data_IF_777101634491
#
_entry.id   IF_777101634491
#
_cell.length_a   1.000
_cell.length_b   1.000
_cell.length_c   1.000
_cell.angle_alpha   90.00
_cell.angle_beta   90.00
_cell.angle_gamma   90.00
#
_symmetry.space_group_name_H-M   'P 1'
#
loop_
_entity.id
_entity.type
_entity.pdbx_description
1 polymer ?
#
# COMPACT_ATOMS: atom_id res chain seq x y z
N UNK A 1 5.12 -6.34 8.67
CA UNK A 1 4.53 -6.96 7.65
C UNK A 1 3.45 -6.63 7.31
N UNK A 2 3.34 -6.45 5.37
CA UNK A 2 2.76 -5.42 4.94
C UNK A 2 1.49 -6.04 4.58
N UNK A 3 0.11 -5.54 4.85
CA UNK A 3 -1.02 -6.55 4.51
C UNK A 3 -1.35 -6.48 3.24
N UNK A 4 -0.94 -7.08 2.35
CA UNK A 4 -1.84 -7.49 0.69
C UNK A 4 -3.49 -8.05 0.70
N UNK A 5 -4.24 -7.44 0.33
CA UNK A 5 -5.51 -8.14 0.24
C UNK A 5 -6.45 -7.96 -0.69
N UNK A 6 -7.37 -9.19 -1.67
CA UNK A 6 -8.10 -9.12 -2.16
C UNK A 6 -8.87 -8.02 -2.61
N UNK A 7 -9.74 -7.86 -3.34
CA UNK A 7 -10.78 -6.70 -3.75
C UNK A 7 -11.69 -6.66 -2.64
N UNK A 8 -12.14 -8.29 -2.41
CA UNK A 8 -13.15 -8.40 -1.51
C UNK A 8 -12.91 -7.92 -0.04
N UNK A 9 -11.87 -8.60 0.01
CA UNK A 9 -11.47 -8.11 1.63
C UNK A 9 -11.00 -6.72 1.84
N UNK A 10 -10.11 -6.13 1.25
CA UNK A 10 -9.97 -4.81 0.95
C UNK A 10 -11.02 -3.90 1.50
N UNK A 11 -12.19 -4.36 0.38
CA UNK A 11 -13.86 -3.54 0.88
C UNK A 11 -14.16 -3.55 2.05
N UNK A 12 -14.01 -5.19 2.62
CA UNK A 12 -14.88 -5.16 3.96
C UNK A 12 -13.86 -4.50 5.24
N UNK A 13 -12.19 -4.68 4.95
CA UNK A 13 -11.11 -3.85 6.38
C UNK A 13 -11.43 -2.49 5.89
N UNK A 14 -11.37 -1.90 4.88
CA UNK A 14 -11.35 -0.53 4.70
C UNK A 14 -12.48 0.45 4.46
N UNK A 15 -13.68 0.04 4.85
CA UNK A 15 -15.26 -0.18 4.78
C UNK A 15 -15.35 0.66 3.44
N UNK A 16 -14.89 0.14 2.61
CA UNK A 16 -15.02 1.13 1.13
C UNK A 16 -15.53 0.13 -0.11
N UNK A 17 -16.46 0.82 -0.54
CA UNK A 17 -17.44 -0.03 -1.63
C UNK A 17 -16.18 -0.39 -2.63
N UNK A 18 -16.38 -1.46 -3.39
CA UNK A 18 -15.59 -2.19 -4.81
C UNK A 18 -15.52 -1.08 -5.99
N UNK A 19 -16.33 -0.39 -6.45
CA UNK A 19 -16.49 0.57 -6.64
C UNK A 19 -15.47 2.20 -6.62
N UNK A 20 -15.75 2.48 -5.25
CA UNK A 20 -14.93 3.47 -4.90
C UNK A 20 -13.43 2.97 -4.53
N UNK A 21 -13.23 1.20 -4.34
CA UNK A 21 -11.41 0.91 -4.61
C UNK A 21 -11.30 1.00 -6.06
N UNK A 22 -11.69 0.99 -7.27
CA UNK A 22 -11.61 1.01 -8.38
C UNK A 22 -11.39 2.64 -8.87
N UNK A 23 -12.41 3.46 -8.42
CA UNK A 23 -12.39 5.14 -8.49
C UNK A 23 -10.89 5.33 -8.06
N UNK A 24 -10.28 5.10 -6.88
CA UNK A 24 -8.83 5.49 -5.81
C UNK A 24 -7.78 5.05 -7.15
N UNK A 25 -7.82 3.61 -7.53
CA UNK A 25 -6.98 3.09 -8.50
C UNK A 25 -6.78 3.50 -10.12
N UNK A 26 -7.85 3.74 -10.67
CA UNK A 26 -7.97 4.36 -11.82
C UNK A 26 -7.35 5.79 -11.97
N UNK A 27 -7.91 6.84 -11.27
CA UNK A 27 -8.03 7.83 -11.06
C UNK A 27 -6.17 8.41 -10.72
N UNK A 28 -5.30 8.02 -10.15
CA UNK A 28 -4.01 7.87 -9.89
C UNK A 28 -3.77 8.19 -8.44
N UNK A 29 -4.99 8.47 -7.57
CA UNK A 29 -5.11 8.88 -6.33
C UNK A 29 -4.74 7.66 -5.18
N UNK A 30 -4.28 6.15 -5.94
CA UNK A 30 -3.84 5.48 -5.18
C UNK A 30 -2.41 4.99 -6.47
N UNK A 31 -1.33 4.98 -5.97
CA UNK A 31 -0.31 5.21 -6.40
C UNK A 31 -0.21 3.24 -7.22
N UNK A 32 0.28 2.49 -7.84
CA UNK A 32 0.66 1.78 -8.35
C UNK A 32 2.16 0.87 -7.38
N UNK A 33 2.24 -0.64 -7.40
CA UNK A 33 3.19 -0.66 -6.68
C UNK A 33 3.26 -0.06 -5.12
N UNK A 34 2.70 0.85 -4.45
CA UNK A 34 2.65 0.81 -3.29
C UNK A 34 0.79 1.16 -2.88
N UNK A 35 0.22 1.06 -3.12
CA UNK A 35 -0.96 1.39 -2.55
C UNK A 35 -1.88 -0.12 -3.36
N UNK A 36 -1.30 -0.60 -4.23
CA UNK A 36 -1.83 -1.86 -4.97
C UNK A 36 -1.07 -2.13 -6.22
N UNK A 37 -1.12 -3.11 -6.00
CA UNK A 37 -0.38 -4.20 -7.37
C UNK A 37 -0.95 -5.26 -8.17
N UNK A 38 -0.57 -5.13 -9.90
CA UNK A 38 -1.33 -6.29 -10.48
C UNK A 38 0.01 -7.21 -10.26
N UNK A 39 -0.92 -8.18 -9.94
CA UNK A 39 -0.53 -9.84 -9.64
C UNK A 39 -0.40 -10.04 -11.47
N UNK A 40 -1.22 -10.15 -12.13
CA UNK A 40 -1.67 -10.48 -13.42
C UNK A 40 -2.99 -9.71 -13.62
N UNK A 41 -2.95 -10.01 -15.25
CA UNK A 41 -4.17 -9.41 -16.23
C UNK A 41 -5.69 -9.19 -14.69
N UNK A 42 -5.93 -10.40 -14.15
CA UNK A 42 -7.47 -10.33 -13.56
C UNK A 42 -7.40 -10.45 -12.17
N UNK A 43 -6.20 -9.74 -11.31
CA UNK A 43 -6.01 -9.89 -10.48
C UNK A 43 -4.85 -8.94 -9.51
N UNK A 44 -5.65 -7.91 -8.88
CA UNK A 44 -4.85 -6.74 -7.77
C UNK A 44 -4.84 -6.77 -6.51
N UNK A 45 -4.40 -6.79 -5.59
CA UNK A 45 -3.92 -6.48 -4.64
C UNK A 45 -4.10 -5.28 -4.05
N UNK A 46 -4.50 -5.02 -2.65
CA UNK A 46 -4.52 -3.72 -2.04
C UNK A 46 -3.68 -3.84 -0.77
N UNK A 47 -2.23 -3.01 -0.27
CA UNK A 47 -2.11 -2.67 0.64
C UNK A 47 -2.95 -1.84 1.29
N UNK A 48 -3.55 -2.81 2.79
CA UNK A 48 -4.52 -2.40 3.66
C UNK A 48 -3.83 -1.53 4.47
N UNK A 49 -2.37 -1.50 5.00
CA UNK A 49 -1.64 -0.09 6.13
C UNK A 49 -1.92 1.10 5.25
N UNK A 50 -0.88 1.03 3.83
CA UNK A 50 -0.84 2.44 3.51
C UNK A 50 -2.20 2.84 3.04
N UNK A 51 -2.95 2.14 2.45
CA UNK A 51 -4.63 2.74 2.19
C UNK A 51 -5.34 3.48 3.16
N UNK A 52 -5.16 2.82 4.50
CA UNK A 52 -5.52 2.77 6.04
C UNK A 52 -5.13 4.30 6.50
N UNK A 53 -4.06 4.22 6.36
CA UNK A 53 -3.10 5.43 6.43
C UNK A 53 -3.39 6.65 5.76
N UNK A 54 -3.80 6.26 4.58
CA UNK A 54 -4.02 7.52 3.45
C UNK A 54 -5.48 8.04 3.88
N UNK A 55 -6.39 6.59 4.49
CA UNK A 55 -7.93 7.32 5.08
C UNK A 55 -8.07 8.04 6.30
N UNK A 56 -6.73 7.75 6.94
CA UNK A 56 -6.75 8.69 8.36
C UNK A 56 -6.48 10.13 7.95
N UNK A 57 -5.27 9.97 7.24
CA UNK A 57 -4.36 11.46 6.69
C UNK A 57 -4.92 11.59 5.54
N UNK A 58 -5.74 11.77 5.07
CA UNK A 58 -6.70 12.19 4.06
C UNK A 58 -6.23 13.68 3.62
N UNK A 59 -6.43 14.54 4.68
CA UNK A 59 -6.50 15.96 5.00
C UNK A 59 -5.16 16.72 5.29
N UNK A 60 -4.02 15.72 5.80
CA UNK A 60 -2.87 15.89 6.04
C UNK A 60 -1.69 15.03 4.70
N UNK A 61 -1.68 15.10 3.78
CA UNK A 61 -0.58 14.83 2.34
C UNK A 61 0.79 14.35 2.73
N UNK A 62 0.91 15.48 3.74
CA UNK A 62 2.80 15.36 3.85
C UNK A 62 2.65 14.23 4.90
N UNK A 63 2.22 14.25 5.70
CA UNK A 63 2.10 12.84 6.75
C UNK A 63 1.73 11.27 5.95
N UNK A 64 0.98 11.53 4.87
CA UNK A 64 1.21 10.46 4.07
C UNK A 64 2.40 10.17 3.04
N UNK A 65 3.24 11.29 3.08
CA UNK A 65 4.24 11.23 1.65
C UNK A 65 5.31 10.45 2.62
N UNK A 66 5.30 10.75 4.05
CA UNK A 66 6.48 10.03 4.98
C UNK A 66 6.13 8.90 5.14
N UNK A 67 4.71 8.12 5.30
CA UNK A 67 4.85 6.78 5.66
C UNK A 67 4.86 6.06 4.42
N UNK A 68 4.17 6.31 2.86
CA UNK A 68 4.51 6.16 1.61
C UNK A 68 6.73 5.78 1.62
N UNK A 69 7.48 7.06 2.29
CA UNK A 69 8.84 6.98 2.50
C UNK A 69 9.29 5.75 2.79
N UNK A 70 8.41 5.72 4.44
CA UNK A 70 9.08 4.57 5.42
C UNK A 70 8.80 3.21 5.09
N UNK A 71 7.82 3.22 4.34
CA UNK A 71 7.32 1.96 4.15
C UNK A 71 8.24 1.33 2.87
N UNK A 72 8.56 2.26 1.90
CA UNK A 72 9.60 2.27 0.94
C UNK A 72 10.68 1.75 1.74
N UNK A 73 11.47 2.25 2.43
CA UNK A 73 12.69 1.86 3.47
C UNK A 73 12.63 0.68 3.95
N UNK A 74 11.28 0.35 4.67
CA UNK A 74 11.39 -0.81 5.15
C UNK A 74 11.21 -2.36 4.15
N UNK A 75 11.32 -2.14 2.92
CA UNK A 75 10.91 -2.91 2.17
C UNK A 75 12.31 -4.09 2.25
N UNK A 76 12.11 -4.99 2.12
CA UNK A 76 13.54 -6.79 2.22
C UNK A 76 14.34 -5.70 1.18
N UNK A 77 13.98 -5.51 -0.11
CA UNK A 77 14.77 -5.57 -1.23
C UNK A 77 15.66 -3.90 -0.75
N UNK A 78 14.90 -3.07 0.11
CA UNK A 78 15.77 -1.87 0.11
C UNK A 78 16.52 -1.92 1.64
N UNK A 79 16.25 -2.79 2.10
CA UNK A 79 17.16 -3.25 3.80
C UNK A 79 18.19 -3.67 3.02
N UNK A 80 19.19 -2.52 3.51
CA UNK A 80 20.40 -2.54 3.64
C UNK A 80 21.42 -4.25 4.28
N UNK A 81 22.03 -5.20 3.18
CA UNK A 81 22.39 -6.42 3.60
C UNK A 81 23.12 -6.21 4.90
N UNK A 82 22.97 -6.34 6.44
CA UNK A 82 24.16 -6.48 7.63
C UNK A 82 24.53 -7.50 7.29
N UNK A 83 25.94 -6.28 7.01
CA UNK A 83 27.30 -7.20 6.57
C UNK A 83 27.93 -7.89 7.74
N UNK A 84 27.32 -7.95 9.22
CA UNK A 84 27.36 -8.33 10.11
C UNK A 84 27.55 -9.99 10.39
N UNK A 85 29.16 -10.13 9.32
CA UNK A 85 29.93 -11.28 8.79
C UNK A 85 30.48 -11.52 10.44
N UNK A 86 30.10 -12.33 11.34
CA UNK A 86 30.96 -13.37 11.65
C UNK A 86 32.00 -12.42 12.27
N UNK A 87 32.60 -12.52 13.54
CA UNK A 87 33.85 -12.68 14.48
C UNK A 87 33.58 -13.40 15.42
#
# INVERSE_FOLDING_TARGET
>A
MFNFASKHLASRCLNLSHSTLKKYRLNGTWIEGTHWVKVNNRCILYNLDLIQDWLHNRHDPIAHHRAIALYHANLKSNQKRDNRIVT
#
